data_IF_989916975219
#
_entry.id   IF_989916975219
#
_cell.length_a   1.000
_cell.length_b   1.000
_cell.length_c   1.000
_cell.angle_alpha   90.00
_cell.angle_beta   90.00
_cell.angle_gamma   90.00
#
_symmetry.space_group_name_H-M   'P 1'
#
loop_
_entity.id
_entity.type
_entity.pdbx_description
1 polymer ?
#
# COMPACT_ATOMS: atom_id res chain seq x y z
N UNK A 1 -14.65 -15.07 13.94
CA UNK A 1 -14.49 -13.07 14.07
C UNK A 1 -15.54 -12.45 13.46
N UNK A 2 -16.19 -11.12 13.99
CA UNK A 2 -17.20 -10.63 13.47
C UNK A 2 -16.51 -8.76 13.08
N UNK A 3 -17.37 -7.97 11.92
CA UNK A 3 -16.52 -6.80 11.32
C UNK A 3 -16.89 -6.14 12.45
N UNK A 4 -17.56 -6.15 13.53
CA UNK A 4 -18.14 -4.97 14.76
C UNK A 4 -18.73 -3.51 13.61
N UNK A 5 -19.54 -4.07 12.86
CA UNK A 5 -19.62 -3.13 11.36
C UNK A 5 -21.11 -1.91 12.28
N UNK A 6 -21.63 -2.08 13.17
CA UNK A 6 -22.46 -1.50 14.21
C UNK A 6 -22.13 -0.43 14.73
N UNK A 7 -20.62 -0.57 15.39
CA UNK A 7 -19.68 0.25 16.58
C UNK A 7 -18.83 1.12 15.53
N UNK A 8 -19.09 0.81 14.08
CA UNK A 8 -17.56 1.85 13.18
C UNK A 8 -18.31 2.61 12.32
N UNK A 9 -17.94 3.51 12.27
CA UNK A 9 -18.38 4.65 10.67
C UNK A 9 -17.08 4.19 9.97
N UNK A 10 -17.38 4.17 8.74
CA UNK A 10 -16.73 4.02 7.33
C UNK A 10 -16.50 5.60 6.57
N UNK A 11 -15.75 5.93 6.21
CA UNK A 11 -15.14 6.33 5.23
C UNK A 11 -13.77 6.02 4.36
N UNK A 12 -14.51 6.76 2.91
CA UNK A 12 -13.41 6.30 1.90
C UNK A 12 -12.39 7.71 2.32
N UNK A 13 -10.97 7.38 2.22
CA UNK A 13 -10.11 8.21 2.45
C UNK A 13 -9.27 8.50 0.60
N UNK A 14 -9.85 9.87 0.26
CA UNK A 14 -8.86 10.44 -0.86
C UNK A 14 -8.55 11.51 -0.81
N UNK A 15 -8.01 12.14 -1.95
CA UNK A 15 -6.66 13.02 -2.24
C UNK A 15 -7.01 13.80 -3.20
N UNK A 16 -7.15 15.50 -3.74
CA UNK A 16 -6.91 16.02 -4.79
C UNK A 16 -6.32 17.14 -4.47
N UNK A 17 -5.54 17.62 -5.63
CA UNK A 17 -6.02 16.64 -6.90
C UNK A 17 -5.21 15.40 -7.11
N UNK A 18 -4.63 14.41 -8.04
CA UNK A 18 -4.29 13.12 -7.97
C UNK A 18 -2.96 13.09 -9.32
N UNK A 19 -1.83 14.24 -9.12
CA UNK A 19 -1.08 14.18 -10.41
C UNK A 19 -0.14 13.06 -10.13
N UNK A 20 0.10 12.60 -8.52
CA UNK A 20 0.77 11.54 -7.93
C UNK A 20 0.19 10.08 -7.58
N UNK A 21 -0.86 9.77 -8.44
CA UNK A 21 -2.03 8.89 -7.53
C UNK A 21 -1.94 7.77 -8.80
N UNK A 22 -2.26 8.51 -9.94
CA UNK A 22 -2.67 7.71 -11.23
C UNK A 22 -0.30 7.15 -11.61
N UNK A 23 -1.04 6.01 -11.34
CA UNK A 23 0.46 4.64 -12.34
C UNK A 23 0.01 4.20 -12.98
N UNK A 24 1.45 3.64 -14.08
CA UNK A 24 1.12 2.69 -15.05
C UNK A 24 1.04 1.56 -14.87
N UNK A 25 1.57 1.27 -13.76
CA UNK A 25 2.00 -0.22 -12.98
C UNK A 25 0.64 -0.12 -11.61
N UNK A 26 -0.41 0.03 -10.98
CA UNK A 26 -0.68 -0.43 -9.96
C UNK A 26 -1.25 -1.41 -9.88
N UNK A 27 -1.27 -1.89 -8.27
CA UNK A 27 -1.35 -3.05 -7.54
C UNK A 27 -2.83 -3.49 -7.72
N UNK A 28 -2.60 -4.97 -8.69
CA UNK A 28 -3.74 -5.77 -8.91
C UNK A 28 -3.71 -6.76 -8.42
N UNK A 29 -5.28 -6.91 -8.07
CA UNK A 29 -5.48 -8.46 -7.74
C UNK A 29 -6.34 -9.37 -8.73
N UNK A 30 -6.01 -10.30 -9.14
CA UNK A 30 -6.61 -11.37 -9.73
C UNK A 30 -7.86 -12.11 -9.07
N UNK A 31 -9.11 -12.40 -9.02
CA UNK A 31 -10.06 -12.96 -8.24
C UNK A 31 -11.01 -13.36 -8.99
N UNK A 32 -11.39 -14.46 -8.78
CA UNK A 32 -12.63 -14.96 -9.81
C UNK A 32 -12.81 -14.62 -11.17
N UNK A 33 -11.63 -14.67 -11.96
CA UNK A 33 -11.50 -13.64 -13.17
C UNK A 33 -11.95 -12.28 -13.64
N UNK A 34 -11.85 -11.56 -12.49
CA UNK A 34 -12.36 -10.57 -12.32
C UNK A 34 -10.80 -9.60 -11.89
N UNK A 35 -10.37 -8.30 -12.53
CA UNK A 35 -9.35 -7.98 -12.51
C UNK A 35 -9.64 -6.97 -10.98
N UNK A 36 -8.89 -6.78 -9.64
CA UNK A 36 -9.03 -5.35 -8.75
C UNK A 36 -8.22 -4.54 -8.73
N UNK A 37 -8.26 -3.61 -8.68
CA UNK A 37 -6.97 -2.18 -8.63
C UNK A 37 -7.09 -1.48 -7.69
N UNK A 38 -6.03 -1.31 -6.99
CA UNK A 38 -5.94 -0.42 -5.33
C UNK A 38 -6.37 0.66 -6.07
N UNK A 39 -7.21 1.19 -5.22
CA UNK A 39 -8.12 2.77 -5.06
C UNK A 39 -7.64 3.53 -3.96
N UNK A 40 -6.54 2.91 -3.18
CA UNK A 40 -6.42 3.63 -1.53
C UNK A 40 -6.84 2.76 -0.86
N UNK A 41 -7.69 3.65 0.42
CA UNK A 41 -7.68 3.51 1.90
C UNK A 41 -9.32 3.82 2.33
N UNK A 42 -9.77 2.75 2.87
CA UNK A 42 -11.12 3.09 3.45
C UNK A 42 -10.49 2.93 5.06
N UNK A 43 -10.75 4.11 5.65
CA UNK A 43 -10.97 4.24 7.24
C UNK A 43 -12.05 3.94 8.32
N UNK A 44 -11.74 3.02 8.79
CA UNK A 44 -12.46 2.45 10.24
C UNK A 44 -12.53 3.07 11.31
N UNK A 45 -13.72 4.56 11.22
CA UNK A 45 -13.73 5.28 13.07
C UNK A 45 -14.77 4.58 14.35
N UNK A 46 -14.43 4.50 15.52
CA UNK A 46 -15.24 4.57 16.40
C UNK A 46 -15.89 5.91 17.18
N UNK A 47 -15.78 6.75 15.86
CA UNK A 47 -16.44 7.91 15.99
C UNK A 47 -16.43 9.14 14.94
N UNK A 48 -18.17 9.23 14.48
CA UNK A 48 -18.27 10.08 13.65
C UNK A 48 -17.02 11.47 13.17
N UNK A 49 -16.97 11.27 11.69
CA UNK A 49 -16.04 12.74 11.67
C UNK A 49 -16.56 13.86 10.95
N UNK A 50 -17.61 14.05 11.15
CA UNK A 50 -18.56 15.52 11.06
C UNK A 50 -18.00 16.49 11.06
N UNK A 51 -17.13 16.69 12.00
CA UNK A 51 -16.99 18.03 12.39
C UNK A 51 -15.33 18.39 12.23
N UNK A 52 -14.42 17.16 11.15
CA UNK A 52 -13.07 17.49 10.82
C UNK A 52 -13.17 18.29 9.48
N UNK A 53 -11.91 19.37 10.20
CA UNK A 53 -12.04 20.62 9.44
C UNK A 53 -11.48 20.17 7.93
N UNK A 54 -11.37 21.06 6.78
CA UNK A 54 -10.71 20.68 5.37
C UNK A 54 -9.23 20.45 5.78
N UNK A 55 -8.75 19.13 5.59
CA UNK A 55 -7.18 19.04 5.57
C UNK A 55 -6.60 19.61 4.98
N UNK A 56 -5.54 20.23 4.27
CA UNK A 56 -4.49 20.35 3.69
C UNK A 56 -3.45 19.88 3.66
N UNK A 57 -2.64 19.51 2.76
CA UNK A 57 -1.23 19.03 2.52
C UNK A 57 -0.43 19.54 1.73
N UNK A 58 0.77 19.88 1.52
CA UNK A 58 1.56 20.55 0.84
C UNK A 58 2.77 19.29 0.54
N UNK A 59 2.69 18.71 -0.97
CA UNK A 59 4.07 17.63 -0.97
C UNK A 59 4.23 17.90 -2.65
N UNK A 60 5.28 17.50 -2.82
CA UNK A 60 5.59 17.39 -4.18
C UNK A 60 5.64 18.42 -5.15
N UNK A 61 4.93 20.08 -4.69
CA UNK A 61 4.94 21.28 -4.79
C UNK A 61 3.49 20.96 -5.50
N UNK A 62 2.91 20.19 -4.88
CA UNK A 62 1.71 20.16 -5.32
C UNK A 62 0.33 20.38 -3.42
N UNK A 63 -0.38 21.35 -3.88
CA UNK A 63 -1.29 21.35 -2.57
C UNK A 63 -2.61 20.20 -2.72
N UNK A 64 -2.36 19.43 -1.80
CA UNK A 64 -3.62 18.44 -1.59
C UNK A 64 -4.84 18.81 -0.55
N UNK A 65 -6.07 18.46 -0.85
CA UNK A 65 -7.28 18.20 0.00
C UNK A 65 -7.48 17.07 0.28
N UNK A 66 -7.47 17.02 1.58
CA UNK A 66 -7.97 15.13 1.74
C UNK A 66 -9.29 15.31 1.99
N UNK A 67 -9.99 14.35 1.70
CA UNK A 67 -11.54 13.80 1.98
C UNK A 67 -11.92 12.54 2.53
N UNK A 68 -12.68 12.80 3.39
CA UNK A 68 -13.31 11.43 4.23
C UNK A 68 -14.71 11.53 3.50
N UNK A 69 -15.31 10.27 2.72
CA UNK A 69 -16.53 10.04 1.78
C UNK A 69 -17.11 9.26 2.79
N UNK A 70 -18.24 9.52 3.62
CA UNK A 70 -18.90 8.36 4.15
C UNK A 70 -19.64 7.35 3.55
N UNK A 71 -19.25 6.12 3.22
CA UNK A 71 -19.93 4.91 2.59
C UNK A 71 -20.41 3.90 3.51
N UNK A 72 -21.30 3.14 3.19
CA UNK A 72 -21.84 2.12 3.79
C UNK A 72 -20.43 1.29 4.08
N UNK A 73 -20.82 0.73 5.37
CA UNK A 73 -19.73 -0.51 5.62
C UNK A 73 -19.64 -1.62 4.84
N UNK A 74 -18.30 -2.28 4.50
CA UNK A 74 -18.28 -3.63 4.00
C UNK A 74 -18.22 -4.46 5.00
N UNK A 75 -18.64 -5.53 4.12
CA UNK A 75 -19.04 -6.66 4.91
C UNK A 75 -18.08 -7.90 5.16
N UNK A 76 -16.98 -7.64 4.20
CA UNK A 76 -16.12 -8.60 3.63
C UNK A 76 -14.69 -8.65 4.34
N UNK A 77 -14.69 -8.40 5.48
CA UNK A 77 -13.59 -8.35 6.38
C UNK A 77 -13.90 -8.37 7.96
N UNK A 78 -12.69 -8.68 8.46
CA UNK A 78 -12.81 -9.04 10.34
C UNK A 78 -11.99 -7.24 10.64
N UNK A 79 -11.89 -7.26 11.74
CA UNK A 79 -11.05 -6.36 12.34
C UNK A 79 -9.59 -6.76 12.66
N UNK A 80 -9.96 -8.04 13.14
CA UNK A 80 -8.49 -8.86 13.20
C UNK A 80 -7.19 -8.75 11.65
N UNK A 81 -8.29 -8.25 10.63
CA UNK A 81 -8.07 -8.64 9.42
C UNK A 81 -7.30 -7.65 9.30
N UNK A 82 -7.60 -6.29 9.48
CA UNK A 82 -7.13 -5.15 9.27
C UNK A 82 -6.46 -4.41 10.23
N UNK A 83 -6.14 -5.05 11.53
CA UNK A 83 -4.95 -4.66 12.50
C UNK A 83 -3.73 -5.54 11.87
N UNK A 84 -4.06 -6.84 11.83
CA UNK A 84 -2.56 -7.64 10.87
C UNK A 84 -2.16 -7.39 9.78
N UNK A 85 -3.06 -6.30 8.84
CA UNK A 85 -2.35 -5.90 7.45
C UNK A 85 -2.05 -4.47 8.02
N UNK A 86 -2.14 -3.88 9.02
CA UNK A 86 -2.03 -2.55 9.57
C UNK A 86 -0.68 -2.79 9.66
N UNK A 87 -0.23 -3.82 10.61
CA UNK A 87 0.79 -3.93 11.49
C UNK A 87 1.79 -4.49 10.38
N UNK A 88 1.75 -5.53 9.31
CA UNK A 88 2.51 -5.88 7.98
C UNK A 88 3.21 -4.46 7.51
N UNK A 89 2.05 -3.70 6.61
CA UNK A 89 2.28 -2.40 5.70
C UNK A 89 2.93 -1.53 6.24
N UNK A 90 2.61 -1.09 7.48
CA UNK A 90 3.05 0.41 8.10
C UNK A 90 4.39 0.21 9.33
N UNK A 91 4.04 -0.92 9.83
CA UNK A 91 5.54 -0.93 10.73
C UNK A 91 6.45 -2.04 10.14
N UNK A 92 5.88 -2.94 9.71
CA UNK A 92 7.15 -4.07 9.62
C UNK A 92 7.59 -4.00 7.59
N UNK A 93 6.51 -3.00 6.82
CA UNK A 93 7.01 -2.90 5.78
C UNK A 93 8.04 -1.45 5.03
N UNK A 94 6.87 -0.50 5.81
CA UNK A 94 7.05 1.01 5.65
C UNK A 94 7.91 1.51 7.21
N UNK A 95 8.46 0.82 8.22
CA UNK A 95 8.93 1.42 8.88
C UNK A 95 8.83 2.37 10.03
N UNK A 96 7.11 3.25 9.75
CA UNK A 96 6.38 4.39 10.73
C UNK A 96 6.43 4.22 12.44
N UNK A 97 7.82 3.54 12.62
CA UNK A 97 7.59 3.11 13.79
C UNK A 97 7.31 4.52 15.19
N UNK A 98 7.35 5.40 14.88
CA UNK A 98 7.06 6.43 15.75
C UNK A 98 5.23 7.18 15.47
N UNK A 99 4.74 6.15 14.68
CA UNK A 99 3.10 5.86 14.05
C UNK A 99 1.94 5.58 15.53
N UNK A 100 1.78 6.40 16.02
CA UNK A 100 0.99 5.86 17.66
C UNK A 100 -0.67 6.24 17.14
N UNK A 101 -1.28 5.55 16.79
CA UNK A 101 -2.25 5.31 16.71
C UNK A 101 -3.33 4.54 17.60
N UNK A 102 -3.11 3.96 18.54
CA UNK A 102 -3.72 3.96 19.74
C UNK A 102 -4.25 4.35 20.78
N UNK A 103 -5.52 4.19 21.41
CA UNK A 103 -6.22 4.69 22.08
C UNK A 103 -5.63 4.68 23.67
N UNK A 104 -5.46 5.70 24.16
CA UNK A 104 -5.15 5.93 25.43
C UNK A 104 -4.34 4.53 26.32
N UNK A 105 -3.15 4.43 26.27
CA UNK A 105 -3.11 3.83 27.43
C UNK A 105 -2.92 3.22 28.38
N UNK A 106 -3.86 3.87 29.16
CA UNK A 106 -4.65 3.56 30.28
C UNK A 106 -5.78 2.63 30.25
N UNK A 107 -6.28 3.16 28.55
CA UNK A 107 -7.80 1.98 28.24
C UNK A 107 -7.53 0.54 28.58
N UNK A 108 -8.58 -0.19 29.21
CA UNK A 108 -9.06 -1.45 29.51
C UNK A 108 -8.92 -1.87 27.61
N UNK A 109 -9.36 -1.22 26.88
CA UNK A 109 -9.83 -1.44 25.45
C UNK A 109 -8.24 -1.16 24.28
N UNK A 110 -7.72 -2.22 24.49
CA UNK A 110 -6.54 -1.74 23.51
C UNK A 110 -6.50 -2.18 22.03
N UNK A 111 -7.66 -1.51 21.40
CA UNK A 111 -7.93 -0.74 19.86
C UNK A 111 -7.57 0.20 19.66
N UNK A 112 -7.33 0.09 18.46
CA UNK A 112 -6.47 1.43 17.29
C UNK A 112 -8.02 2.39 17.44
N UNK A 113 -7.21 3.70 17.07
CA UNK A 113 -8.24 4.89 16.91
C UNK A 113 -8.83 4.95 15.63
N UNK A 114 -8.28 4.23 14.74
CA UNK A 114 -8.51 4.22 13.25
C UNK A 114 -8.39 2.52 12.49
N UNK A 115 -8.84 2.00 12.08
CA UNK A 115 -8.46 0.89 11.54
C UNK A 115 -8.24 1.40 9.62
N UNK A 116 -7.99 0.67 8.98
CA UNK A 116 -7.36 0.92 8.10
C UNK A 116 -7.91 -0.44 6.62
N UNK A 117 -8.55 -0.36 5.98
CA UNK A 117 -8.64 -1.47 4.93
C UNK A 117 -8.55 -0.85 3.60
N UNK A 118 -7.12 -1.43 3.13
CA UNK A 118 -7.00 -1.37 1.39
C UNK A 118 -8.11 -1.74 0.52
N UNK A 119 -8.35 -1.18 0.29
CA UNK A 119 -9.16 -0.98 -1.04
C UNK A 119 -9.00 -0.94 -2.68
N UNK A 120 -9.17 -2.63 -2.59
CA UNK A 120 -8.95 -3.23 -4.18
C UNK A 120 -10.54 -3.50 -4.77
N UNK A 121 -10.70 -2.40 -5.97
CA UNK A 121 -11.86 -2.23 -6.33
C UNK A 121 -12.39 -2.90 -7.96
N UNK A 122 -13.30 -3.41 -8.01
CA UNK A 122 -13.33 -3.70 -9.30
C UNK A 122 -14.47 -2.95 -9.92
N UNK A 123 -14.23 -1.98 -11.16
CA UNK A 123 -15.64 -1.38 -11.76
C UNK A 123 -16.38 -1.90 -12.26
N UNK A 124 -17.82 -1.96 -12.07
CA UNK A 124 -18.67 -2.83 -12.66
C UNK A 124 -19.13 -1.76 -13.81
N UNK A 125 -20.19 -0.88 -13.86
CA UNK A 125 -20.72 0.05 -14.18
C UNK A 125 -20.68 1.31 -13.78
N UNK A 126 -21.33 2.77 -14.54
CA UNK A 126 -21.46 3.77 -14.12
C UNK A 126 -22.64 4.19 -14.25
N UNK A 127 -23.36 4.53 -13.52
CA UNK A 127 -25.07 4.70 -13.70
C UNK A 127 -24.90 6.14 -14.26
N UNK A 128 -26.87 6.49 -14.89
CA UNK A 128 -26.87 7.41 -15.51
C UNK A 128 -26.84 8.89 -14.34
N UNK A 129 -26.57 8.69 -13.04
CA UNK A 129 -26.32 10.19 -12.47
C UNK A 129 -24.99 10.23 -12.07
N UNK A 130 -23.92 8.95 -12.73
CA UNK A 130 -22.27 9.85 -12.60
C UNK A 130 -21.84 8.77 -11.54
N UNK A 131 -22.73 7.89 -10.95
CA UNK A 131 -22.54 7.08 -10.15
C UNK A 131 -21.81 5.66 -10.32
N UNK A 132 -20.15 6.06 -9.76
CA UNK A 132 -19.68 4.39 -10.03
C UNK A 132 -20.39 3.47 -9.34
N UNK A 133 -20.53 2.28 -9.80
CA UNK A 133 -20.63 0.96 -8.91
C UNK A 133 -19.57 0.31 -9.09
N UNK A 134 -18.78 -0.28 -8.09
CA UNK A 134 -17.86 -1.04 -7.66
C UNK A 134 -17.92 -2.50 -7.01
N UNK A 135 -17.24 -3.26 -6.49
CA UNK A 135 -17.03 -4.65 -5.86
C UNK A 135 -15.83 -4.09 -5.49
N UNK A 136 -15.69 -4.14 -3.90
CA UNK A 136 -14.56 -4.12 -2.80
C UNK A 136 -14.57 -5.74 -2.90
N UNK A 137 -12.98 -5.89 -3.06
CA UNK A 137 -12.26 -7.53 -3.02
C UNK A 137 -12.60 -7.63 -1.02
N UNK A 138 -12.59 -8.83 -0.87
CA UNK A 138 -12.76 -9.34 0.71
C UNK A 138 -11.13 -9.06 0.95
N UNK A 139 -10.74 -8.94 2.39
CA UNK A 139 -9.77 -8.94 3.33
C UNK A 139 -9.06 -10.30 2.91
N UNK A 140 -10.08 -11.43 3.41
CA UNK A 140 -9.01 -12.95 2.74
C UNK A 140 -8.88 -13.14 1.73
N UNK A 141 -9.21 -12.53 0.33
CA UNK A 141 -8.15 -12.69 -0.81
C UNK A 141 -6.92 -11.90 -0.87
N UNK A 142 -7.17 -11.18 -0.31
CA UNK A 142 -5.81 -9.89 0.13
C UNK A 142 -5.07 -10.70 0.37
N UNK A 143 -5.04 -11.34 1.75
CA UNK A 143 -4.02 -11.94 2.54
C UNK A 143 -3.52 -13.07 0.93
N UNK A 144 -4.47 -13.85 0.67
CA UNK A 144 -4.28 -15.08 -0.19
C UNK A 144 -3.02 -14.32 -1.18
N UNK A 145 -3.31 -13.12 -1.69
CA UNK A 145 -2.65 -12.97 -2.77
C UNK A 145 -1.01 -12.17 -2.20
N UNK A 146 -1.22 -12.00 -0.70
CA UNK A 146 0.07 -11.46 -0.13
C UNK A 146 0.97 -12.83 0.32
N UNK A 147 0.55 -13.84 0.31
CA UNK A 147 0.74 -14.83 0.98
C UNK A 147 1.47 -15.98 -0.41
N UNK A 148 0.70 -15.69 -1.89
CA UNK A 148 1.59 -16.11 -2.53
C UNK A 148 2.27 -15.48 -3.38
N UNK A 149 2.35 -13.93 -3.23
CA UNK A 149 2.88 -13.31 -3.41
C UNK A 149 4.66 -13.19 -2.38
N UNK A 150 4.43 -13.79 -1.22
CA UNK A 150 5.83 -13.97 -0.39
C UNK A 150 6.49 -15.55 -1.31
N UNK A 151 7.51 -14.68 -1.59
CA UNK A 151 8.46 -15.43 -2.69
C UNK A 151 9.96 -15.09 -2.98
N UNK A 152 10.99 -15.43 -3.12
CA UNK A 152 12.42 -14.98 -3.26
C UNK A 152 12.28 -14.89 -5.00
N UNK A 153 12.49 -13.20 -4.80
CA UNK A 153 12.23 -12.57 -6.59
C UNK A 153 13.51 -12.85 -7.21
N UNK A 154 14.95 -13.38 -7.13
CA UNK A 154 15.68 -13.66 -7.29
C UNK A 154 15.67 -15.89 -6.87
N UNK A 155 15.93 -16.19 -8.48
CA UNK A 155 15.85 -17.90 -7.87
C UNK A 155 16.58 -18.01 -9.25
N UNK A 156 17.14 -19.42 -9.29
CA UNK A 156 18.22 -19.83 -9.95
C UNK A 156 17.25 -20.23 -11.28
N UNK A 157 16.04 -19.67 -11.59
CA UNK A 157 15.01 -20.10 -12.68
C UNK A 157 15.39 -18.73 -13.31
N UNK A 158 15.57 -17.54 -12.17
CA UNK A 158 15.73 -16.06 -13.37
C UNK A 158 17.32 -15.77 -13.15
N UNK A 159 18.27 -16.48 -12.85
CA UNK A 159 19.21 -15.55 -13.38
C UNK A 159 19.71 -16.99 -14.43
N UNK A 160 18.78 -18.00 -14.82
CA UNK A 160 19.14 -18.57 -16.18
C UNK A 160 18.74 -18.00 -17.42
N UNK A 161 18.11 -17.07 -17.21
CA UNK A 161 16.76 -16.63 -18.46
C UNK A 161 18.28 -15.81 -19.59
N UNK A 162 17.38 -15.87 -20.89
CA UNK A 162 18.25 -15.28 -21.71
C UNK A 162 17.90 -13.90 -21.63
N UNK A 163 18.82 -13.24 -22.76
CA UNK A 163 18.34 -11.57 -22.37
C UNK A 163 16.98 -10.66 -22.46
N UNK A 164 16.58 -11.20 -23.29
CA UNK A 164 14.85 -10.84 -23.39
C UNK A 164 13.82 -10.95 -22.31
N UNK A 165 13.90 -12.77 -21.96
CA UNK A 165 13.18 -13.15 -20.68
C UNK A 165 13.76 -12.76 -19.50
N UNK A 166 15.01 -11.82 -19.30
CA UNK A 166 15.54 -10.54 -18.11
C UNK A 166 14.91 -9.29 -18.48
N UNK A 167 14.88 -8.42 -19.68
CA UNK A 167 13.80 -7.61 -19.77
C UNK A 167 12.50 -7.65 -19.00
N UNK A 168 11.93 -8.42 -19.38
CA UNK A 168 10.57 -8.67 -19.24
C UNK A 168 10.12 -9.57 -17.62
N UNK A 169 11.41 -10.00 -17.12
CA UNK A 169 10.95 -10.01 -16.03
C UNK A 169 11.51 -8.75 -15.08
N UNK A 170 12.58 -7.93 -15.71
CA UNK A 170 12.46 -6.86 -14.66
C UNK A 170 11.66 -5.60 -14.86
N UNK A 171 11.00 -5.32 -16.06
CA UNK A 171 9.60 -4.68 -16.56
C UNK A 171 8.38 -5.22 -15.29
N UNK A 172 8.49 -6.65 -15.38
CA UNK A 172 7.30 -7.09 -14.48
C UNK A 172 7.56 -6.97 -12.96
N UNK A 173 8.68 -6.48 -12.46
CA UNK A 173 8.38 -6.13 -11.22
C UNK A 173 9.48 -4.43 -10.92
N UNK A 174 9.05 -4.19 -12.05
CA UNK A 174 10.16 -2.28 -11.95
C UNK A 174 8.41 -1.36 -11.07
N UNK A 175 9.28 -0.81 -9.93
CA UNK A 175 8.61 -0.39 -9.27
C UNK A 175 7.50 -0.94 -7.98
N UNK A 176 7.79 -2.39 -8.27
CA UNK A 176 7.08 -3.17 -6.67
C UNK A 176 8.45 -3.05 -5.61
N UNK A 177 7.70 -3.01 -4.54
CA UNK A 177 8.43 -3.27 -2.70
C UNK A 177 8.87 -4.49 -3.07
N UNK A 178 10.54 -4.76 -2.60
CA UNK A 178 10.47 -5.93 -2.13
C UNK A 178 11.26 -6.02 -0.96
N UNK A 179 11.26 -6.91 0.05
CA UNK A 179 11.64 -6.88 1.53
C UNK A 179 12.91 -7.96 2.02
N UNK A 180 13.26 -7.81 2.70
CA UNK A 180 14.62 -8.99 3.10
C UNK A 180 14.36 -8.79 5.11
N UNK A 181 13.41 -9.40 5.72
CA UNK A 181 13.31 -9.56 7.20
C UNK A 181 14.64 -9.40 7.74
N UNK A 182 14.72 -8.83 9.14
CA UNK A 182 15.81 -8.42 9.54
C UNK A 182 17.44 -7.13 8.97
N UNK A 183 16.93 -7.11 7.95
CA UNK A 183 18.10 -5.79 7.44
C UNK A 183 17.25 -4.77 7.68
N UNK A 184 17.83 -3.63 7.66
CA UNK A 184 18.25 -2.26 7.65
C UNK A 184 18.63 -1.16 5.96
N UNK A 185 17.93 -0.80 5.45
CA UNK A 185 16.34 -1.01 5.74
C UNK A 185 15.75 -2.34 4.73
N UNK A 186 15.10 -2.48 6.05
CA UNK A 186 14.16 -3.90 5.32
C UNK A 186 13.27 -3.95 4.24
N UNK A 187 12.52 -2.89 3.83
CA UNK A 187 12.24 -2.94 2.57
C UNK A 187 12.93 -1.84 1.34
N UNK A 188 12.63 -1.77 -0.29
CA UNK A 188 13.17 -1.01 -0.84
C UNK A 188 12.32 -0.92 -2.13
N UNK A 189 12.07 0.13 -2.79
CA UNK A 189 11.42 0.10 -4.36
C UNK A 189 12.78 -0.56 -4.95
N UNK A 190 12.19 -1.47 -6.54
CA UNK A 190 12.72 -1.93 -7.21
C UNK A 190 12.90 -0.89 -8.05
N UNK A 191 13.76 -0.31 -8.91
CA UNK A 191 13.46 0.95 -9.72
C UNK A 191 13.99 0.20 -11.16
N UNK A 192 15.47 -0.62 -10.82
CA UNK A 192 15.93 -1.44 -12.05
C UNK A 192 16.59 -2.92 -10.97
N UNK A 193 16.82 -3.78 -11.98
CA UNK A 193 17.58 -4.83 -11.74
C UNK A 193 18.59 -5.24 -12.67
N UNK A 194 20.01 -4.82 -12.31
CA UNK A 194 21.44 -5.48 -13.39
C UNK A 194 21.63 -6.69 -13.02
N UNK A 195 22.07 -7.10 -13.65
CA UNK A 195 23.01 -8.70 -13.99
C UNK A 195 24.43 -8.62 -13.51
N UNK A 196 25.04 -8.82 -12.53
CA UNK A 196 26.69 -8.79 -11.99
C UNK A 196 27.21 -9.03 -12.66
N UNK A 197 27.90 -8.17 -13.22
CA UNK A 197 28.91 -8.32 -14.21
C UNK A 197 30.50 -9.20 -13.98
N UNK A 198 30.47 -9.25 -12.24
CA UNK A 198 31.48 -10.06 -12.05
C UNK A 198 31.39 -11.49 -12.12
N UNK A 199 32.40 -12.48 -12.29
CA UNK A 199 32.67 -13.71 -12.56
C UNK A 199 32.56 -14.67 -11.24
N UNK A 200 32.93 -13.98 -10.36
CA UNK A 200 32.59 -13.89 -8.39
C UNK A 200 31.75 -13.88 -7.68
N UNK A 201 31.02 -12.63 -8.12
CA UNK A 201 29.39 -12.81 -7.66
C UNK A 201 28.76 -12.48 -8.58
N UNK A 202 28.28 -13.83 -9.26
CA UNK A 202 27.36 -13.33 -10.43
C UNK A 202 25.55 -12.96 -10.11
N UNK A 203 25.65 -12.88 -8.32
CA UNK A 203 24.39 -12.01 -7.94
C UNK A 203 23.82 -11.06 -8.81
N UNK A 204 22.54 -10.38 -9.27
CA UNK A 204 22.15 -9.63 -9.70
C UNK A 204 22.24 -8.34 -8.76
N UNK A 205 22.30 -7.31 -8.88
CA UNK A 205 22.04 -5.92 -8.56
C UNK A 205 20.81 -5.10 -8.55
N UNK A 206 19.88 -5.21 -7.41
CA UNK A 206 18.90 -3.81 -7.50
C UNK A 206 19.06 -2.69 -6.87
N UNK A 207 18.91 -2.04 -8.09
CA UNK A 207 18.97 -0.30 -8.25
C UNK A 207 17.74 0.11 -7.81
N UNK A 208 17.74 0.99 -6.40
CA UNK A 208 16.79 1.83 -5.89
C UNK A 208 17.61 3.46 -5.71
N UNK A 209 16.61 4.00 -6.94
CA UNK A 209 16.75 5.93 -6.86
C UNK A 209 16.12 6.22 -5.58
N UNK A 210 16.78 6.27 -4.24
CA UNK A 210 16.36 7.58 -3.30
C UNK A 210 16.29 8.31 -3.84
N UNK A 211 15.59 9.30 -2.91
CA UNK A 211 15.41 11.05 -3.00
C UNK A 211 16.55 11.10 -1.53
N UNK A 212 17.79 12.15 -1.93
CA UNK A 212 18.42 12.48 -0.83
C UNK A 212 17.59 13.39 0.16
N UNK A 213 17.40 13.46 1.73
CA UNK A 213 17.17 14.46 2.08
C UNK A 213 17.97 16.07 1.81
N UNK A 214 16.84 16.91 1.27
CA UNK A 214 17.69 18.07 1.06
C UNK A 214 18.89 18.76 2.37
N UNK A 215 18.42 18.64 3.37
CA UNK A 215 19.23 19.21 4.45
C UNK A 215 20.67 18.64 4.53
N UNK A 216 20.75 17.55 4.07
CA UNK A 216 21.91 16.76 3.58
C UNK A 216 22.19 17.14 2.25
N UNK A 217 21.91 17.60 1.35
CA UNK A 217 22.38 17.34 0.21
C UNK A 217 22.59 19.44 -0.62
N UNK A 218 22.14 20.38 0.65
CA UNK A 218 22.89 21.36 0.42
C UNK A 218 23.32 22.08 1.85
N UNK A 219 22.58 21.70 2.49
CA UNK A 219 23.53 22.50 4.05
C UNK A 219 24.79 21.33 4.34
N UNK A 220 26.02 21.52 3.65
CA UNK A 220 27.20 21.70 3.90
C UNK A 220 27.47 22.96 4.45
N UNK A 221 27.45 23.00 5.78
CA UNK A 221 28.00 23.57 6.93
C UNK A 221 30.04 23.97 6.12
N UNK A 222 30.43 24.71 6.04
CA UNK A 222 31.74 24.71 5.45
C UNK A 222 33.01 24.67 6.52
#
# INVERSE_FOLDING_TARGET
>A
MGNNGLQLYHYWVTVFPHPNFMTENPTTIESNGRTYTFEGFSLLSHSPLDAVPRCFLTRFNFKYEIFFIQEPIPTNFCIQDLDLFSKFLFHDLLEMYDWKIKRDEESEENCDLFHFLPRFTHRISVSDDGCEKYELLSMRKVFEHLLKSHKPLITEKVLKRDRGSWKDFVGSCFNAIVTRPGWKPSSIRIDDIERGQDKDNPDPVIVHHGIRPVQLSFSGDP
#
